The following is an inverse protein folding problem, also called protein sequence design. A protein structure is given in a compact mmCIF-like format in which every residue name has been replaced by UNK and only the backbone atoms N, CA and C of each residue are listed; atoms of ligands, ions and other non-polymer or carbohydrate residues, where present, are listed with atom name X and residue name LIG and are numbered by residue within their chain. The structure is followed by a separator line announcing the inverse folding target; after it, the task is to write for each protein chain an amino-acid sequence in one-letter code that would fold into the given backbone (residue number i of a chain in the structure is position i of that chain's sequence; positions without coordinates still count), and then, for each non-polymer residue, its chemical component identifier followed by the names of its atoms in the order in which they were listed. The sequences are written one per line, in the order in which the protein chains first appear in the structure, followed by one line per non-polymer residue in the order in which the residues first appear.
data_IF_940211844563
#
_entry.id   IF_940211844563
#
_cell.length_a   1.000
_cell.length_b   1.000
_cell.length_c   1.000
_cell.angle_alpha   90.00
_cell.angle_beta   90.00
_cell.angle_gamma   90.00
#
_symmetry.space_group_name_H-M   'P 1'
#
loop_
_entity.id
_entity.type
_entity.pdbx_description
1 polymer ?
#
# COMPACT_ATOMS: atom_id res chain seq x y z
N UNK A 1 -6.17 51.37 80.64
CA UNK A 1 -5.27 50.28 80.73
C UNK A 1 -5.94 49.31 80.25
N UNK A 2 -5.17 49.41 78.68
CA UNK A 2 -4.30 48.58 77.82
C UNK A 2 -4.28 47.13 77.75
N UNK A 3 -4.96 46.70 76.59
CA UNK A 3 -4.45 45.53 75.87
C UNK A 3 -3.22 44.86 75.50
N UNK A 4 -3.00 44.17 76.10
CA UNK A 4 -1.61 43.64 75.71
C UNK A 4 -1.57 41.84 74.77
N UNK A 5 -1.80 41.68 73.67
CA UNK A 5 -1.83 40.30 72.88
C UNK A 5 -0.41 40.07 73.03
N UNK A 6 0.09 38.99 73.31
CA UNK A 6 0.95 38.32 73.34
C UNK A 6 1.26 37.72 72.42
N UNK A 7 2.50 37.88 71.46
CA UNK A 7 2.70 36.84 70.33
C UNK A 7 3.11 35.89 70.35
N UNK A 8 2.91 34.84 70.11
CA UNK A 8 3.22 33.27 70.45
C UNK A 8 4.80 33.09 68.71
N UNK A 9 5.45 32.21 69.68
CA UNK A 9 7.09 32.14 68.78
C UNK A 9 6.63 30.94 67.71
N UNK A 10 7.47 31.76 66.64
CA UNK A 10 7.54 31.07 65.75
C UNK A 10 8.06 29.45 65.81
N UNK A 11 7.68 28.48 65.30
CA UNK A 11 8.42 27.60 65.68
C UNK A 11 9.60 26.92 64.39
N UNK A 12 10.70 27.63 64.46
CA UNK A 12 11.96 27.29 64.11
C UNK A 12 11.92 25.70 63.43
N UNK A 13 12.06 25.26 62.32
CA UNK A 13 11.87 23.49 62.29
C UNK A 13 13.26 23.17 62.52
N UNK A 14 13.57 22.16 63.35
CA UNK A 14 14.71 21.20 63.72
C UNK A 14 15.37 21.47 62.99
N UNK A 15 17.22 20.93 63.19
CA UNK A 15 18.00 20.73 62.19
C UNK A 15 18.02 19.06 61.17
N UNK A 16 17.37 18.16 62.02
CA UNK A 16 16.51 16.74 61.24
C UNK A 16 15.81 16.84 60.64
N UNK A 17 14.63 18.27 60.36
CA UNK A 17 13.94 18.04 59.59
C UNK A 17 14.70 18.94 58.14
N UNK A 18 15.49 19.73 58.40
CA UNK A 18 16.25 20.48 57.25
C UNK A 18 17.33 19.44 56.62
N UNK A 19 17.45 18.84 57.45
CA UNK A 19 18.28 17.45 56.78
C UNK A 19 17.53 16.65 56.35
N UNK A 20 16.65 16.08 56.29
CA UNK A 20 15.57 15.59 55.64
C UNK A 20 14.90 15.75 54.31
N UNK A 21 14.81 17.09 54.50
CA UNK A 21 14.12 17.92 53.41
C UNK A 21 15.56 18.23 52.56
N UNK A 22 16.73 18.07 52.39
CA UNK A 22 17.72 18.23 51.86
C UNK A 22 18.43 17.35 51.55
N UNK A 23 18.21 16.08 51.79
CA UNK A 23 18.27 14.41 51.07
C UNK A 23 17.03 14.38 49.90
N UNK A 24 15.95 14.75 50.63
CA UNK A 24 14.48 14.91 49.48
C UNK A 24 14.89 15.45 48.22
N UNK A 25 15.35 16.50 48.87
CA UNK A 25 15.71 17.64 47.82
C UNK A 25 16.90 16.85 46.59
N UNK A 26 17.92 16.52 47.14
CA UNK A 26 18.82 16.20 46.14
C UNK A 26 18.43 14.76 45.95
N UNK A 27 17.33 13.98 46.25
CA UNK A 27 16.91 12.67 45.10
C UNK A 27 16.35 13.03 44.26
N UNK A 28 15.50 14.07 44.58
CA UNK A 28 14.32 14.84 43.21
C UNK A 28 15.31 15.20 42.53
N UNK A 29 15.82 16.22 42.83
CA UNK A 29 17.22 16.66 41.84
C UNK A 29 18.07 15.58 40.93
N UNK A 30 18.69 14.80 41.80
CA UNK A 30 19.24 13.80 41.26
C UNK A 30 18.35 13.23 40.08
N UNK A 31 17.12 12.59 40.55
CA UNK A 31 16.40 11.88 39.11
C UNK A 31 16.07 12.76 38.21
N UNK A 32 15.65 13.93 38.71
CA UNK A 32 15.54 14.60 37.75
C UNK A 32 16.70 15.11 36.57
N UNK A 33 17.76 15.20 37.25
CA UNK A 33 19.31 15.18 36.44
C UNK A 33 19.36 14.00 35.65
N UNK A 34 19.46 13.01 35.92
CA UNK A 34 19.48 11.94 35.82
C UNK A 34 18.56 11.04 34.30
N UNK A 35 16.91 11.80 34.33
CA UNK A 35 16.04 11.86 33.23
C UNK A 35 16.32 13.09 32.68
N UNK A 36 16.98 14.01 32.87
CA UNK A 36 17.00 15.18 31.94
C UNK A 36 19.25 14.88 30.95
N UNK A 37 19.67 14.25 31.88
CA UNK A 37 21.13 13.12 31.36
C UNK A 37 20.95 11.89 30.34
N UNK A 38 20.04 11.50 30.90
CA UNK A 38 19.45 10.22 29.95
C UNK A 38 18.52 10.23 28.67
N UNK A 39 17.23 11.20 29.19
CA UNK A 39 16.48 11.69 28.07
C UNK A 39 16.62 11.70 26.33
N UNK A 40 18.11 12.02 26.44
CA UNK A 40 18.64 12.39 24.69
C UNK A 40 19.19 10.99 24.28
N UNK A 41 19.43 10.02 24.97
CA UNK A 41 19.97 8.91 24.88
C UNK A 41 18.47 7.51 24.37
N UNK A 42 17.43 7.63 24.79
CA UNK A 42 16.14 7.37 24.74
C UNK A 42 16.10 8.39 23.27
N UNK A 43 16.56 8.09 22.33
CA UNK A 43 16.16 8.69 20.83
C UNK A 43 15.32 7.94 20.75
N UNK A 44 13.74 8.71 20.77
CA UNK A 44 12.50 8.18 19.81
C UNK A 44 12.77 8.08 18.45
N UNK A 45 13.04 6.94 17.88
CA UNK A 45 13.68 6.72 16.82
C UNK A 45 13.05 7.66 15.18
N UNK A 46 13.34 8.81 15.10
CA UNK A 46 12.82 9.23 13.95
C UNK A 46 13.06 8.64 13.07
N UNK A 47 12.43 7.27 12.77
CA UNK A 47 11.85 6.86 11.15
C UNK A 47 11.30 7.52 10.40
N UNK A 48 11.49 8.64 10.23
CA UNK A 48 11.00 9.45 8.86
C UNK A 48 11.41 8.38 7.84
N UNK A 49 10.56 8.19 6.75
CA UNK A 49 11.18 6.91 5.74
C UNK A 49 12.42 7.20 5.02
N UNK A 50 12.59 9.06 5.07
CA UNK A 50 13.65 9.32 5.15
C UNK A 50 15.18 8.81 4.95
N UNK A 51 15.40 8.06 6.37
CA UNK A 51 16.42 7.68 6.69
C UNK A 51 16.65 6.14 5.72
N UNK A 52 15.80 4.95 5.21
CA UNK A 52 15.71 4.19 3.91
C UNK A 52 15.88 5.00 2.68
N UNK A 53 15.01 5.87 2.26
CA UNK A 53 15.59 6.59 1.12
C UNK A 53 16.98 6.70 0.49
N UNK A 54 17.82 7.45 1.78
CA UNK A 54 19.34 7.87 1.77
C UNK A 54 20.11 6.32 1.81
N UNK A 55 19.41 5.15 2.07
CA UNK A 55 20.16 3.82 2.02
C UNK A 55 20.31 3.38 0.74
N UNK A 56 18.81 3.85 -0.06
CA UNK A 56 18.93 3.38 -1.09
C UNK A 56 19.52 4.55 -2.38
N UNK A 57 19.54 6.04 -1.91
CA UNK A 57 20.61 6.80 -2.84
C UNK A 57 21.94 6.53 -2.86
N UNK A 58 22.34 5.85 -1.94
CA UNK A 58 23.86 5.46 -2.10
C UNK A 58 24.43 4.47 -2.93
N UNK A 59 24.79 4.79 -3.68
CA UNK A 59 25.71 3.98 -5.04
C UNK A 59 26.41 2.90 -4.63
N UNK A 60 25.42 2.27 -5.57
CA UNK A 60 25.77 0.67 -6.21
C UNK A 60 25.30 0.58 -7.36
N UNK A 61 25.53 0.13 -8.12
CA UNK A 61 25.11 -1.03 -9.39
C UNK A 61 24.44 -1.70 -9.15
N UNK A 62 22.77 -1.34 -8.97
CA UNK A 62 21.53 -2.63 -8.14
C UNK A 62 22.31 -3.62 -9.34
N UNK A 63 22.00 -4.71 -8.59
CA UNK A 63 21.77 -6.07 -9.21
C UNK A 63 20.90 -6.19 -11.16
N UNK A 64 21.04 -6.29 -11.75
CA UNK A 64 19.76 -6.82 -12.80
C UNK A 64 18.70 -7.56 -11.87
N UNK A 65 17.71 -6.77 -11.64
CA UNK A 65 16.35 -7.66 -11.54
C UNK A 65 16.60 -9.19 -11.90
N UNK A 66 16.92 -9.61 -13.15
CA UNK A 66 16.77 -10.95 -13.72
C UNK A 66 15.53 -11.01 -14.57
N UNK A 67 14.81 -9.88 -14.69
CA UNK A 67 13.43 -9.67 -15.86
C UNK A 67 13.98 -9.23 -16.91
N UNK A 68 14.30 -8.89 -18.25
CA UNK A 68 14.66 -8.11 -19.04
C UNK A 68 13.48 -6.29 -18.79
N UNK A 69 12.53 -6.57 -19.28
CA UNK A 69 11.65 -5.44 -19.34
C UNK A 69 11.25 -4.75 -17.60
N UNK A 70 11.93 -5.33 -16.38
CA UNK A 70 12.18 -4.46 -15.28
C UNK A 70 13.33 -4.35 -14.52
N UNK A 71 13.24 -3.17 -14.08
CA UNK A 71 14.39 -2.14 -13.48
C UNK A 71 14.77 -3.03 -11.96
N UNK A 72 13.40 -3.26 -11.37
CA UNK A 72 13.71 -2.89 -9.75
C UNK A 72 12.68 -4.00 -9.81
N UNK A 73 12.81 -4.91 -8.52
CA UNK A 73 11.65 -5.93 -7.96
C UNK A 73 11.53 -5.50 -6.61
N UNK A 74 10.74 -4.92 -5.93
CA UNK A 74 10.35 -4.78 -4.64
C UNK A 74 9.01 -6.02 -4.31
N UNK A 75 9.37 -6.75 -2.48
CA UNK A 75 8.83 -7.67 -2.10
C UNK A 75 8.30 -7.49 -0.96
N UNK A 76 6.86 -6.74 -0.99
CA UNK A 76 6.37 -6.33 0.29
C UNK A 76 6.04 -7.57 1.30
N UNK A 77 7.09 -7.46 2.53
CA UNK A 77 6.90 -8.40 3.15
C UNK A 77 7.11 -7.72 5.14
N UNK A 78 5.98 -8.77 6.26
CA UNK A 78 6.44 -7.80 7.39
C UNK A 78 7.94 -8.46 8.32
N UNK A 79 9.11 -7.69 8.26
CA UNK A 79 10.23 -7.74 8.87
C UNK A 79 10.42 -9.26 9.78
N UNK A 80 9.13 -9.51 10.58
CA UNK A 80 9.39 -10.49 11.21
C UNK A 80 8.78 -11.89 10.68
N UNK A 81 7.94 -11.67 9.57
CA UNK A 81 7.89 -13.44 8.43
C UNK A 81 8.94 -13.94 8.01
N UNK A 82 10.19 -14.50 8.88
CA UNK A 82 11.09 -14.41 7.88
C UNK A 82 10.69 -16.10 6.92
N UNK A 83 9.69 -17.02 7.65
CA UNK A 83 9.48 -17.80 7.27
C UNK A 83 8.71 -17.49 5.79
N UNK A 84 8.37 -16.30 5.45
CA UNK A 84 7.77 -15.63 3.93
C UNK A 84 8.92 -15.17 3.20
N UNK A 85 9.89 -14.58 3.85
CA UNK A 85 11.06 -13.74 3.45
C UNK A 85 11.80 -15.27 2.72
N UNK A 86 12.25 -16.29 3.39
CA UNK A 86 12.90 -17.62 2.95
C UNK A 86 11.98 -18.16 2.23
N UNK A 87 10.35 -18.10 2.09
CA UNK A 87 10.18 -18.89 0.95
C UNK A 87 10.25 -17.97 -0.56
N UNK A 88 10.32 -16.70 0.07
CA UNK A 88 10.30 -15.94 -1.24
C UNK A 88 11.92 -16.06 -1.75
N UNK A 89 12.62 -15.85 -1.26
CA UNK A 89 14.40 -16.23 -1.65
C UNK A 89 14.47 -17.69 -2.06
N UNK A 90 13.96 -18.64 -1.64
CA UNK A 90 13.72 -20.04 -2.85
C UNK A 90 13.02 -19.72 -4.05
N UNK A 91 11.67 -18.90 -4.46
CA UNK A 91 11.26 -18.84 -5.45
C UNK A 91 12.78 -17.34 -5.64
N UNK A 92 12.82 -16.94 -5.58
CA UNK A 92 14.37 -16.08 -6.28
C UNK A 92 15.17 -16.69 -7.30
N UNK A 93 15.72 -17.43 -6.38
CA UNK A 93 16.76 -18.75 -6.73
C UNK A 93 16.28 -19.26 -7.63
N UNK A 94 14.96 -19.85 -7.75
CA UNK A 94 14.90 -20.73 -8.60
C UNK A 94 14.30 -20.23 -10.30
N UNK A 95 14.49 -18.87 -9.81
CA UNK A 95 14.06 -17.92 -11.61
C UNK A 95 15.22 -17.02 -11.59
N UNK A 96 16.14 -17.29 -10.58
CA UNK A 96 17.52 -16.22 -10.99
C UNK A 96 16.68 -14.70 -10.73
N UNK A 97 16.54 -14.65 -9.88
CA UNK A 97 15.79 -12.70 -9.92
C UNK A 97 16.46 -12.69 -8.65
N UNK A 98 16.26 -10.81 -8.83
CA UNK A 98 17.10 -10.33 -7.48
C UNK A 98 16.05 -9.28 -7.02
N UNK A 99 15.77 -9.42 -6.08
CA UNK A 99 14.87 -7.98 -5.84
C UNK A 99 15.24 -7.36 -3.90
N UNK A 100 14.54 -6.45 -4.13
CA UNK A 100 14.29 -5.52 -2.70
C UNK A 100 13.57 -5.69 -1.99
N UNK A 101 13.90 -6.40 -0.49
CA UNK A 101 12.69 -6.58 0.45
C UNK A 101 12.48 -5.05 1.12
N UNK A 102 11.06 -4.52 1.12
CA UNK A 102 10.79 -3.72 1.52
C UNK A 102 9.79 -3.99 2.89
N UNK A 103 10.41 -3.37 4.00
CA UNK A 103 9.70 -3.95 5.24
C UNK A 103 8.04 -3.25 5.20
N UNK A 104 7.03 -4.02 5.18
CA UNK A 104 5.77 -3.65 5.29
C UNK A 104 5.47 -3.11 6.82
N UNK A 105 4.65 -2.14 6.33
CA UNK A 105 4.12 -1.64 8.01
C UNK A 105 3.04 -2.39 8.84
N UNK A 106 3.36 -2.93 9.78
CA UNK A 106 1.94 -3.76 11.02
C UNK A 106 1.02 -3.19 11.15
N UNK A 107 -0.18 -3.79 11.53
CA UNK A 107 -1.46 -3.41 11.44
C UNK A 107 -1.11 -2.22 12.77
N UNK A 108 -0.44 -2.79 13.72
CA UNK A 108 -0.38 -2.19 15.22
C UNK A 108 0.76 -1.43 15.21
N UNK A 109 1.18 -0.68 14.37
CA UNK A 109 2.19 0.20 14.08
C UNK A 109 1.42 1.43 14.77
N UNK A 110 2.29 2.54 15.25
CA UNK A 110 1.74 4.14 15.87
C UNK A 110 1.68 4.64 14.74
N UNK A 111 1.58 4.56 13.42
CA UNK A 111 1.75 5.16 12.12
C UNK A 111 0.27 5.18 11.92
N UNK A 112 -0.49 3.65 11.63
CA UNK A 112 -1.38 2.84 11.55
C UNK A 112 -2.52 3.78 12.20
N UNK A 113 -2.30 3.43 13.56
CA UNK A 113 -3.40 4.37 14.74
C UNK A 113 -3.38 6.05 14.52
N UNK A 114 -2.46 6.94 14.17
CA UNK A 114 -2.58 7.94 13.73
C UNK A 114 -3.20 8.05 12.47
N UNK A 115 -3.15 7.81 11.66
CA UNK A 115 -3.77 7.69 9.78
C UNK A 115 -5.09 7.64 10.50
N UNK A 116 -5.61 6.28 11.20
CA UNK A 116 -6.91 6.34 11.88
C UNK A 116 -7.88 7.42 12.23
N UNK A 117 -6.95 7.95 13.35
CA UNK A 117 -7.28 9.10 13.78
C UNK A 117 -7.24 10.71 13.11
N UNK A 118 -6.33 10.62 11.84
CA UNK A 118 -5.90 11.40 10.78
C UNK A 118 -7.49 11.63 10.19
N UNK A 119 -7.86 10.47 9.77
CA UNK A 119 -9.42 9.99 8.57
C UNK A 119 -10.44 10.30 9.68
N UNK A 120 -10.52 10.19 10.96
CA UNK A 120 -11.66 10.88 11.43
C UNK A 120 -11.47 12.52 11.46
N UNK A 121 -10.88 12.81 12.21
CA UNK A 121 -10.69 14.42 12.28
C UNK A 121 -10.85 15.17 10.65
N UNK A 122 -10.21 14.39 9.54
CA UNK A 122 -10.37 14.97 8.10
C UNK A 122 -12.13 15.22 8.12
N UNK A 123 -12.90 13.85 7.96
CA UNK A 123 -14.04 13.29 7.99
C UNK A 123 -15.24 14.58 8.58
N UNK A 124 -14.79 14.19 10.29
CA UNK A 124 -15.26 15.10 10.87
C UNK A 124 -15.80 16.70 10.54
N UNK A 125 -13.97 16.93 10.13
CA UNK A 125 -14.35 18.67 9.22
C UNK A 125 -15.26 18.93 8.38
N UNK A 126 -15.20 18.22 7.37
CA UNK A 126 -15.69 17.92 6.27
C UNK A 126 -17.37 17.87 6.33
N UNK A 127 -17.86 17.28 7.18
CA UNK A 127 -19.41 16.96 7.74
C UNK A 127 -19.36 18.66 8.72
N UNK A 128 -18.48 19.01 9.17
CA UNK A 128 -19.44 20.39 10.23
C UNK A 128 -18.96 21.43 9.01
N UNK A 129 -18.06 21.47 8.19
CA UNK A 129 -18.30 22.65 7.04
C UNK A 129 -19.57 22.79 6.43
N UNK A 130 -20.04 21.63 5.47
CA UNK A 130 -21.61 21.32 5.39
C UNK A 130 -22.10 21.91 6.11
N UNK A 131 -22.45 22.11 7.30
CA UNK A 131 -24.10 22.51 8.41
C UNK A 131 -23.49 24.27 8.76
N UNK A 132 -22.06 24.46 8.68
CA UNK A 132 -22.54 26.02 8.88
C UNK A 132 -23.08 27.11 7.80
N UNK A 133 -22.57 26.68 6.27
CA UNK A 133 -23.17 27.27 5.48
C UNK A 133 -24.82 27.27 5.15
N UNK A 134 -25.39 27.62 5.69
CA UNK A 134 -26.77 28.43 5.44
C UNK A 134 -27.48 28.05 4.19
N UNK A 135 -26.78 28.54 3.18
CA UNK A 135 -26.98 28.62 0.83
C UNK A 135 -27.56 26.64 1.49
N UNK A 136 -28.13 25.87 0.41
CA UNK A 136 -28.53 24.80 -0.47
C UNK A 136 -26.91 25.08 -1.73
N UNK A 137 -25.85 24.69 -1.57
CA UNK A 137 -24.52 24.47 -1.75
C UNK A 137 -24.96 23.03 -2.26
N UNK A 138 -24.88 22.65 -3.53
CA UNK A 138 -24.83 20.95 -3.72
C UNK A 138 -23.09 20.80 -3.33
N UNK A 139 -23.72 19.82 -2.69
CA UNK A 139 -22.84 18.76 -2.35
C UNK A 139 -21.32 19.29 -2.67
N UNK A 140 -20.53 20.05 -1.54
CA UNK A 140 -19.04 20.44 -2.29
C UNK A 140 -18.43 18.88 -2.99
N UNK A 141 -18.10 19.32 -4.23
CA UNK A 141 -17.87 18.35 -5.36
C UNK A 141 -17.00 17.72 -5.23
N UNK A 142 -16.20 16.09 -4.57
CA UNK A 142 -14.91 16.31 -5.05
C UNK A 142 -14.74 16.64 -5.81
N UNK A 143 -13.30 17.69 -6.42
CA UNK A 143 -12.45 17.66 -6.97
C UNK A 143 -11.25 17.38 -6.73
N UNK A 144 -10.49 16.29 -8.13
CA UNK A 144 -8.91 16.16 -7.89
C UNK A 144 -8.15 17.38 -8.14
N UNK A 145 -6.96 17.55 -7.59
CA UNK A 145 -6.15 18.70 -8.18
C UNK A 145 -5.86 18.80 -9.66
N UNK A 146 -5.53 19.84 -9.89
CA UNK A 146 -5.76 20.32 -11.20
C UNK A 146 -4.16 19.89 -12.06
N UNK A 147 -3.24 20.07 -10.91
CA UNK A 147 -1.76 19.96 -11.28
C UNK A 147 -1.53 18.36 -11.60
N UNK A 148 -2.27 17.41 -11.31
CA UNK A 148 -1.70 16.03 -10.96
C UNK A 148 -1.27 15.46 -12.99
N UNK A 149 -1.81 16.31 -13.38
CA UNK A 149 -0.93 15.82 -15.20
C UNK A 149 -0.26 16.25 -15.09
N UNK A 150 0.52 17.54 -14.82
CA UNK A 150 1.38 18.34 -15.09
C UNK A 150 2.58 17.66 -14.06
N UNK A 151 2.37 17.48 -12.56
CA UNK A 151 3.32 16.57 -11.78
C UNK A 151 3.79 15.13 -12.43
N UNK A 152 2.70 14.68 -12.93
CA UNK A 152 3.07 13.39 -13.18
C UNK A 152 4.08 13.32 -14.42
N UNK A 153 4.08 14.14 -15.28
CA UNK A 153 4.99 14.77 -16.26
C UNK A 153 6.22 15.10 -15.84
N UNK A 154 6.34 16.25 -15.04
CA UNK A 154 7.51 16.53 -14.17
C UNK A 154 8.83 14.93 -13.56
N UNK A 155 9.61 15.72 -13.48
CA UNK A 155 10.50 15.32 -12.50
C UNK A 155 11.42 15.43 -11.48
N UNK A 156 10.12 16.15 -10.65
CA UNK A 156 10.06 16.90 -9.33
C UNK A 156 9.92 15.58 -8.08
N UNK A 157 10.69 16.48 -7.19
CA UNK A 157 10.51 15.30 -6.17
C UNK A 157 8.87 15.14 -5.40
N UNK A 158 8.38 14.25 -5.53
CA UNK A 158 7.19 13.74 -4.76
C UNK A 158 6.60 13.17 -3.53
N UNK A 159 6.92 14.16 -2.37
CA UNK A 159 6.63 13.97 -1.06
C UNK A 159 6.14 13.15 -1.01
N UNK A 160 5.86 12.00 0.42
CA UNK A 160 4.84 11.11 0.72
C UNK A 160 3.78 11.19 0.77
N UNK A 161 3.78 12.38 1.99
CA UNK A 161 1.94 13.36 2.08
C UNK A 161 2.09 14.00 1.76
N UNK A 162 0.64 14.69 1.74
CA UNK A 162 0.67 15.92 0.71
C UNK A 162 1.02 16.83 1.82
N UNK A 163 1.15 17.75 0.65
CA UNK A 163 1.88 19.16 1.23
C UNK A 163 1.31 20.07 2.55
N UNK A 164 -0.11 19.75 2.25
CA UNK A 164 -0.96 20.70 3.51
C UNK A 164 -1.64 19.11 4.62
N UNK A 165 -0.92 18.38 4.60
CA UNK A 165 -1.07 17.18 5.52
C UNK A 165 -0.19 17.71 7.04
N UNK A 166 -0.62 17.71 8.03
CA UNK A 166 0.13 18.28 9.21
C UNK A 166 1.05 17.21 9.68
N UNK A 167 2.24 17.62 9.68
CA UNK A 167 4.00 16.96 9.55
C UNK A 167 3.90 16.40 10.52
N UNK A 168 3.11 16.72 11.65
CA UNK A 168 3.59 15.89 13.11
C UNK A 168 2.69 14.70 13.32
N UNK A 169 2.16 13.70 13.03
CA UNK A 169 1.18 12.80 13.71
C UNK A 169 1.41 12.30 15.39
N UNK A 170 2.44 13.32 15.54
CA UNK A 170 2.66 12.97 17.04
C UNK A 170 1.82 14.08 17.76
N UNK A 171 0.93 15.26 17.22
CA UNK A 171 -0.17 16.09 17.67
C UNK A 171 -1.14 15.61 17.79
N UNK A 172 -1.39 14.34 16.75
CA UNK A 172 -2.59 13.41 16.60
C UNK A 172 -3.10 12.35 17.73
N UNK A 173 -1.73 12.21 18.13
CA UNK A 173 -1.77 11.05 19.14
C UNK A 173 -1.79 11.55 20.57
N UNK A 174 -1.53 12.88 20.61
CA UNK A 174 -1.69 13.33 22.28
C UNK A 174 -3.27 13.97 22.69
N UNK A 175 -4.08 13.93 21.49
CA UNK A 175 -5.82 14.45 22.16
C UNK A 175 -6.50 13.53 21.67
N UNK A 176 -6.06 12.08 21.79
CA UNK A 176 -7.03 11.43 21.36
C UNK A 176 -7.72 10.75 22.88
N UNK A 177 -8.72 10.47 23.44
CA UNK A 177 -9.45 10.00 24.74
C UNK A 177 -10.83 8.97 23.29
N UNK A 178 -10.13 7.46 23.11
CA UNK A 178 -10.61 6.98 21.65
C UNK A 178 -11.59 6.79 21.76
N UNK A 179 -12.58 6.75 20.25
CA UNK A 179 -13.77 6.13 20.32
C UNK A 179 -13.32 5.27 19.15
N UNK A 180 -13.16 4.37 19.41
CA UNK A 180 -13.46 2.61 18.58
C UNK A 180 -14.29 2.66 17.38
N UNK A 181 -14.71 3.50 16.99
CA UNK A 181 -16.22 3.24 16.47
C UNK A 181 -15.59 3.06 14.87
N UNK A 182 -15.90 2.03 14.44
CA UNK A 182 -15.73 1.09 13.06
C UNK A 182 -15.51 3.10 11.99
N UNK A 183 -14.97 2.72 11.09
CA UNK A 183 -14.57 4.23 10.15
C UNK A 183 -15.51 3.34 8.54
N UNK A 184 -16.55 3.73 7.92
CA UNK A 184 -17.27 3.58 6.43
C UNK A 184 -15.84 3.46 5.42
N UNK A 185 -15.67 2.56 4.92
CA UNK A 185 -15.01 2.91 3.43
C UNK A 185 -15.56 3.98 2.89
N UNK A 186 -14.46 4.87 2.06
CA UNK A 186 -15.21 5.28 0.90
C UNK A 186 -15.88 4.82 -0.80
N UNK A 187 -16.57 4.60 -1.29
CA UNK A 187 -17.25 4.26 -2.57
C UNK A 187 -16.75 5.67 -3.40
N UNK A 188 -15.92 4.70 -4.66
CA UNK A 188 -15.89 6.33 -5.44
C UNK A 188 -14.93 7.59 -5.37
N UNK A 189 -15.25 8.64 -5.59
CA UNK A 189 -13.86 9.90 -5.44
C UNK A 189 -13.92 9.55 -3.90
N UNK A 190 -15.16 10.00 -3.32
CA UNK A 190 -15.15 10.45 -1.94
C UNK A 190 -16.83 10.02 -1.17
N UNK A 191 -17.63 9.58 -1.66
CA UNK A 191 -19.08 8.78 -1.24
C UNK A 191 -18.87 7.48 -0.02
N UNK A 192 -19.11 8.26 1.17
CA UNK A 192 -18.25 7.71 2.81
C UNK A 192 -20.57 7.18 3.23
N UNK A 193 -20.64 6.10 3.45
CA UNK A 193 -22.18 5.71 3.73
C UNK A 193 -22.12 6.43 5.39
N UNK A 194 -23.66 7.36 5.28
CA UNK A 194 -23.97 7.78 6.60
C UNK A 194 -24.40 6.95 8.22
N UNK A 195 -24.10 5.75 7.44
CA UNK A 195 -24.66 4.86 8.48
C UNK A 195 -23.24 3.61 8.52
N UNK A 196 -22.93 3.24 9.76
CA UNK A 196 -22.23 1.84 9.43
C UNK A 196 -23.31 0.90 9.78
N UNK A 197 -24.22 0.90 10.21
CA UNK A 197 -25.48 -0.30 10.58
C UNK A 197 -25.60 -1.08 9.03
N UNK A 198 -25.22 -2.27 9.65
CA UNK A 198 -25.40 -3.18 8.47
C UNK A 198 -24.37 -3.25 7.10
N UNK A 199 -23.39 -2.80 7.65
CA UNK A 199 -22.17 -2.49 6.26
C UNK A 199 -20.94 -3.95 6.59
N UNK A 200 -21.29 -4.80 5.53
CA UNK A 200 -19.91 -5.62 5.40
C UNK A 200 -18.77 -5.03 6.00
N UNK A 201 -18.39 -6.41 6.57
CA UNK A 201 -16.53 -6.15 7.03
C UNK A 201 -15.81 -5.30 5.75
N UNK A 202 -15.91 -6.01 4.68
CA UNK A 202 -15.16 -5.03 3.55
C UNK A 202 -15.53 -3.54 3.38
N UNK A 203 -16.10 -3.81 3.48
CA UNK A 203 -17.06 -1.84 3.89
C UNK A 203 -16.55 -0.64 5.10
N UNK A 204 -15.92 -1.29 6.19
CA UNK A 204 -15.25 -0.92 7.31
C UNK A 204 -13.87 -0.85 7.69
N UNK A 205 -13.41 0.81 7.30
CA UNK A 205 -11.42 0.45 7.17
C UNK A 205 -11.33 0.44 8.77
N UNK A 206 -9.91 -0.57 8.61
CA UNK A 206 -9.36 -1.05 9.52
C UNK A 206 -7.91 -1.24 9.41
N UNK A 207 -7.05 -1.38 10.51
CA UNK A 207 -5.48 -1.40 10.70
C UNK A 207 -4.68 -1.47 9.63
N UNK A 208 -5.38 -3.12 9.55
CA UNK A 208 -4.47 -3.83 8.36
C UNK A 208 -4.70 -3.04 6.98
N UNK A 209 -5.70 -3.00 7.22
CA UNK A 209 -6.27 -1.79 5.38
C UNK A 209 -4.98 -1.03 5.22
N UNK A 210 -4.57 -0.30 6.45
CA UNK A 210 -4.39 0.99 6.41
C UNK A 210 -2.77 0.61 6.17
N UNK A 211 -2.10 -0.06 7.37
CA UNK A 211 -0.93 -0.85 7.03
C UNK A 211 -0.39 -1.57 5.76
N UNK A 212 -1.60 -1.95 4.60
CA UNK A 212 -1.05 -2.53 3.75
C UNK A 212 -1.46 -1.45 2.55
N UNK A 213 -2.22 -0.39 2.40
CA UNK A 213 -1.97 0.95 1.93
C UNK A 213 -0.74 1.81 2.63
N UNK A 214 -0.15 2.06 3.51
CA UNK A 214 1.33 2.48 3.49
C UNK A 214 2.55 1.40 3.46
N UNK A 215 2.51 0.05 3.19
CA UNK A 215 3.51 -0.77 2.76
C UNK A 215 3.30 -0.60 1.18
N UNK A 216 2.27 -0.69 0.38
CA UNK A 216 2.71 -0.34 -1.14
C UNK A 216 2.90 1.13 -1.59
N UNK A 217 1.82 2.03 -0.77
CA UNK A 217 2.12 3.73 -0.60
C UNK A 217 3.73 3.81 -0.81
N UNK A 218 4.57 2.89 -0.12
CA UNK A 218 5.93 3.52 0.47
C UNK A 218 6.67 2.97 -0.86
N UNK A 219 6.58 1.78 -1.62
CA UNK A 219 6.74 1.11 -2.89
C UNK A 219 6.76 2.37 -3.81
N UNK A 220 5.56 2.32 -4.52
CA UNK A 220 5.01 3.24 -4.68
C UNK A 220 5.65 4.86 -4.93
N UNK A 221 6.05 5.18 -4.11
CA UNK A 221 6.62 6.54 -3.69
C UNK A 221 8.15 5.95 -3.99
N UNK A 222 9.00 4.92 -3.74
CA UNK A 222 9.93 4.76 -4.56
C UNK A 222 10.08 5.05 -6.19
N UNK A 223 9.48 4.38 -6.38
CA UNK A 223 8.83 4.27 -7.64
C UNK A 223 8.52 5.31 -8.71
N UNK A 224 8.12 6.10 -8.11
CA UNK A 224 7.52 7.45 -8.77
C UNK A 224 9.36 8.30 -8.75
N UNK A 225 9.95 8.58 -7.83
CA UNK A 225 10.96 9.43 -7.33
C UNK A 225 12.52 8.88 -7.86
N UNK A 226 12.18 7.38 -8.60
CA UNK A 226 13.68 7.39 -9.42
C UNK A 226 13.91 8.28 -9.65
N UNK A 227 15.23 8.49 -10.39
CA UNK A 227 15.72 9.59 -11.68
C UNK A 227 15.25 9.32 -12.37
N UNK A 228 14.86 10.57 -13.61
CA UNK A 228 14.58 10.31 -14.65
C UNK A 228 15.88 9.22 -16.01
N UNK A 229 15.27 8.39 -16.49
CA UNK A 229 16.10 7.70 -17.48
C UNK A 229 15.02 7.08 -18.40
N UNK A 230 15.66 5.80 -19.38
CA UNK A 230 14.70 4.72 -20.09
C UNK A 230 14.09 4.24 -18.95
N UNK A 231 12.62 3.84 -18.97
CA UNK A 231 12.02 3.43 -18.11
C UNK A 231 11.99 2.40 -18.50
N UNK A 232 11.97 1.25 -17.88
CA UNK A 232 11.76 0.12 -17.64
C UNK A 232 10.86 -0.28 -16.31
N UNK A 233 10.25 -1.32 -16.13
CA UNK A 233 9.18 -1.31 -15.29
C UNK A 233 9.39 -1.42 -13.95
N UNK A 234 9.08 -1.12 -12.68
CA UNK A 234 9.05 -1.75 -11.54
C UNK A 234 7.63 -2.47 -11.14
N UNK A 235 8.73 -3.42 -10.44
CA UNK A 235 7.68 -4.83 -10.52
C UNK A 235 7.41 -5.17 -8.71
N UNK A 236 6.36 -5.16 -8.63
CA UNK A 236 6.26 -5.18 -7.18
C UNK A 236 5.15 -6.18 -6.87
N UNK A 237 5.82 -6.72 -5.44
CA UNK A 237 5.36 -8.57 -5.25
C UNK A 237 5.07 -8.65 -3.56
N UNK A 238 3.83 -8.84 -3.24
CA UNK A 238 3.43 -9.44 -1.57
C UNK A 238 4.49 -10.84 -1.65
N UNK A 239 4.68 -11.44 -0.27
CA UNK A 239 5.24 -11.90 -0.17
C UNK A 239 4.79 -13.88 0.38
N UNK A 240 3.57 -14.00 -0.33
CA UNK A 240 2.93 -15.01 -0.48
C UNK A 240 2.42 -15.12 -2.32
N UNK A 241 2.94 -15.24 -2.75
CA UNK A 241 3.49 -15.34 -4.34
C UNK A 241 3.71 -16.45 -4.96
N UNK A 242 3.37 -17.44 -5.61
CA UNK A 242 3.88 -17.82 -6.94
C UNK A 242 4.12 -18.01 -8.12
N UNK A 243 5.03 -18.06 -9.55
CA UNK A 243 5.16 -17.29 -10.40
C UNK A 243 5.46 -18.24 -11.42
N UNK A 244 5.34 -18.24 -12.61
CA UNK A 244 5.62 -19.20 -13.70
C UNK A 244 6.89 -19.24 -13.47
N UNK A 245 7.59 -20.28 -14.41
CA UNK A 245 9.00 -20.71 -14.42
C UNK A 245 9.86 -19.58 -15.30
N UNK A 246 9.00 -19.25 -16.66
CA UNK A 246 9.21 -18.75 -17.27
C UNK A 246 8.68 -17.50 -17.45
N UNK A 247 8.72 -16.87 -16.46
CA UNK A 247 8.26 -15.36 -16.41
C UNK A 247 9.03 -14.47 -17.13
N UNK A 248 10.47 -14.02 -17.28
CA UNK A 248 10.68 -13.59 -17.99
C UNK A 248 10.41 -13.59 -19.72
N UNK A 249 10.53 -14.71 -19.98
CA UNK A 249 10.20 -14.95 -21.38
C UNK A 249 8.86 -14.18 -21.87
N UNK A 250 7.96 -14.45 -20.81
CA UNK A 250 6.63 -14.32 -20.96
C UNK A 250 6.37 -12.66 -20.56
N UNK A 251 7.15 -11.88 -20.17
CA UNK A 251 6.92 -10.64 -19.52
C UNK A 251 7.36 -10.00 -21.05
N UNK A 252 8.91 -10.45 -21.18
CA UNK A 252 9.42 -10.24 -22.50
C UNK A 252 8.98 -9.77 -24.10
N UNK A 253 8.40 -10.69 -24.03
CA UNK A 253 7.38 -11.12 -25.07
C UNK A 253 5.81 -10.25 -24.66
N UNK A 254 5.16 -10.19 -23.74
CA UNK A 254 3.79 -9.20 -23.51
C UNK A 254 4.15 -7.37 -23.87
N UNK A 255 5.14 -7.30 -23.00
CA UNK A 255 6.02 -6.34 -22.87
C UNK A 255 5.60 -5.32 -24.24
N UNK A 256 6.01 -5.96 -25.48
CA UNK A 256 6.12 -5.82 -26.50
C UNK A 256 4.62 -4.90 -27.66
N UNK A 257 3.41 -5.79 -26.24
CA UNK A 257 2.06 -4.79 -27.11
C UNK A 257 2.10 -3.92 -26.14
N UNK A 258 2.27 -3.33 -25.07
CA UNK A 258 1.57 -2.16 -24.12
C UNK A 258 2.18 -0.90 -24.83
N UNK A 259 1.18 -0.20 -24.66
CA UNK A 259 1.69 1.39 -25.47
C UNK A 259 2.14 1.83 -25.05
N UNK A 260 2.98 2.89 -25.20
CA UNK A 260 4.08 3.60 -24.82
C UNK A 260 4.00 4.67 -23.40
N UNK A 261 2.58 4.75 -23.52
CA UNK A 261 1.91 5.53 -22.17
C UNK A 261 1.38 4.74 -20.89
N UNK A 262 1.56 3.58 -20.69
CA UNK A 262 0.64 2.71 -19.87
C UNK A 262 1.58 3.22 -18.36
N UNK A 263 0.37 2.53 -17.43
CA UNK A 263 0.59 3.44 -16.52
C UNK A 263 0.96 1.96 -14.73
N UNK A 264 -0.28 0.97 -15.24
CA UNK A 264 0.08 0.19 -14.32
C UNK A 264 -0.02 -1.33 -15.14
N UNK A 265 0.56 -2.23 -15.05
CA UNK A 265 0.13 -3.85 -15.37
C UNK A 265 -0.19 -4.95 -13.97
N UNK A 266 -0.75 -5.56 -14.09
CA UNK A 266 -1.60 -6.48 -13.04
C UNK A 266 -1.26 -7.83 -14.04
N UNK A 267 -0.03 -8.44 -13.19
CA UNK A 267 0.37 -9.90 -13.46
C UNK A 267 -0.33 -10.54 -13.05
N UNK A 268 -1.16 -10.55 -11.94
CA UNK A 268 -2.06 -11.44 -11.10
C UNK A 268 -2.60 -10.30 -9.93
N UNK A 269 -4.43 -11.03 -10.61
CA UNK A 269 -5.55 -9.65 -10.13
C UNK A 269 -6.83 -11.01 -9.55
N UNK A 270 -7.67 -10.49 -8.47
CA UNK A 270 -9.06 -11.12 -8.05
C UNK A 270 -9.82 -10.27 -8.51
N UNK A 271 -11.30 -10.61 -8.82
CA UNK A 271 -12.65 -10.22 -8.55
C UNK A 271 -13.44 -9.47 -9.89
N UNK A 272 -12.34 -9.46 -10.89
CA UNK A 272 -12.61 -9.20 -12.32
C UNK A 272 -12.24 -10.08 -13.65
N UNK A 273 -12.92 -9.95 -14.51
CA UNK A 273 -12.81 -11.07 -15.48
C UNK A 273 -12.09 -10.07 -16.63
N UNK A 274 -10.83 -9.84 -16.79
CA UNK A 274 -10.49 -9.18 -18.01
C UNK A 274 -10.73 -9.49 -19.25
N UNK A 275 -10.44 -10.76 -19.28
CA UNK A 275 -10.66 -11.44 -20.68
C UNK A 275 -12.01 -11.01 -21.33
N UNK A 276 -13.28 -10.40 -20.41
CA UNK A 276 -14.28 -10.06 -21.36
C UNK A 276 -13.55 -8.73 -22.20
N UNK A 277 -12.50 -8.29 -21.76
CA UNK A 277 -12.19 -7.09 -22.82
C UNK A 277 -11.27 -7.85 -23.99
N UNK A 278 -11.08 -7.46 -25.17
CA UNK A 278 -10.35 -7.56 -26.60
C UNK A 278 -8.98 -7.87 -25.64
N UNK A 279 -8.13 -8.55 -25.59
CA UNK A 279 -6.47 -8.93 -25.72
C UNK A 279 -6.03 -8.23 -26.70
N UNK A 280 -4.69 -7.48 -26.16
CA UNK A 280 -4.02 -5.91 -27.07
C UNK A 280 -3.17 -7.30 -27.67
N UNK A 281 -2.93 -7.12 -29.36
CA UNK A 281 -2.20 -8.08 -30.15
C UNK A 281 -1.72 -7.07 -31.27
N UNK A 282 -0.03 -7.31 -30.79
CA UNK A 282 0.72 -6.00 -31.54
C UNK A 282 0.52 -6.20 -33.18
N UNK A 283 -0.51 -6.73 -33.63
CA UNK A 283 -0.90 -6.55 -34.94
C UNK A 283 -1.61 -5.84 -35.52
N UNK A 284 -0.66 -4.55 -35.93
CA UNK A 284 -1.24 -3.48 -36.75
C UNK A 284 -2.97 -3.72 -37.31
N UNK A 285 -3.09 -2.95 -37.49
CA UNK A 285 -4.67 -3.21 -37.99
C UNK A 285 -4.54 -3.44 -39.66
N UNK A 286 -3.62 -2.98 -40.54
CA UNK A 286 -3.00 -3.20 -41.62
C UNK A 286 -2.82 -5.15 -42.06
N UNK A 287 -2.10 -5.59 -40.95
CA UNK A 287 -2.33 -6.82 -40.84
C UNK A 287 -3.76 -8.08 -41.00
N UNK A 288 -4.37 -7.95 -40.45
CA UNK A 288 -5.83 -8.35 -40.25
C UNK A 288 -6.40 -8.44 -41.69
N UNK A 289 -5.97 -7.49 -42.94
CA UNK A 289 -6.53 -7.45 -43.84
C UNK A 289 -5.87 -8.03 -44.72
N UNK A 290 -4.67 -8.64 -44.56
CA UNK A 290 -4.07 -9.07 -45.69
C UNK A 290 -4.17 -10.55 -45.60
N UNK A 291 -4.82 -11.23 -44.61
CA UNK A 291 -4.75 -12.44 -44.48
C UNK A 291 -6.44 -13.57 -44.67
N UNK A 292 -7.52 -12.33 -45.92
CA UNK A 292 -8.35 -13.34 -45.93
C UNK A 292 -8.31 -13.78 -47.67
N UNK A 293 -7.44 -14.26 -47.50
CA UNK A 293 -7.45 -14.62 -49.19
C UNK A 293 -6.14 -16.04 -49.40
N UNK A 294 -6.79 -17.03 -48.84
CA UNK A 294 -5.78 -18.42 -49.32
C UNK A 294 -5.90 -19.28 -47.52
N UNK A 295 -6.73 -19.91 -47.32
CA UNK A 295 -6.86 -20.64 -46.56
C UNK A 295 -7.84 -21.58 -46.32
N UNK A 296 -8.47 -22.47 -47.54
CA UNK A 296 -9.06 -23.52 -47.93
C UNK A 296 -8.39 -24.87 -48.03
N UNK A 297 -7.99 -25.63 -47.16
CA UNK A 297 -7.32 -26.75 -47.45
C UNK A 297 -7.37 -27.88 -45.68
N UNK A 298 -8.32 -28.77 -45.84
CA UNK A 298 -7.80 -29.83 -45.31
C UNK A 298 -7.52 -29.69 -43.11
N UNK A 299 -8.98 -30.87 -42.94
CA UNK A 299 -8.79 -30.98 -41.59
C UNK A 299 -7.77 -32.79 -41.11
N UNK A 300 -6.96 -32.60 -40.93
CA UNK A 300 -6.09 -33.24 -40.46
C UNK A 300 -4.39 -33.02 -39.86
N UNK A 301 -4.33 -33.27 -39.08
CA UNK A 301 -2.93 -33.03 -38.58
C UNK A 301 -2.36 -31.92 -38.61
N UNK A 302 -2.18 -31.23 -36.95
CA UNK A 302 -1.71 -30.72 -36.22
C UNK A 302 -2.43 -30.31 -34.96
N UNK A 303 -2.42 -30.58 -34.16
CA UNK A 303 -2.58 -30.44 -32.56
C UNK A 303 -1.55 -29.99 -32.21
N UNK A 304 -1.15 -28.61 -32.51
CA UNK A 304 -0.36 -27.63 -31.74
C UNK A 304 -1.02 -27.29 -30.39
N UNK A 305 -0.63 -27.92 -29.74
CA UNK A 305 -0.63 -27.75 -28.22
C UNK A 305 -0.73 -26.35 -27.94
N UNK A 306 -1.95 -25.85 -27.57
CA UNK A 306 -2.33 -24.25 -27.38
C UNK A 306 -1.48 -24.07 -25.73
N UNK A 307 -0.47 -24.63 -25.50
CA UNK A 307 -0.49 -23.86 -23.95
C UNK A 307 -0.90 -22.77 -24.06
N UNK A 308 -1.30 -22.04 -22.70
CA UNK A 308 -2.26 -21.45 -22.64
C UNK A 308 -1.65 -20.61 -22.70
N UNK A 309 -1.51 -19.35 -23.54
CA UNK A 309 -0.76 -17.97 -24.33
C UNK A 309 -1.12 -17.29 -23.40
N UNK A 310 -0.33 -16.41 -22.20
CA UNK A 310 -1.00 -15.13 -21.76
C UNK A 310 -1.18 -14.04 -22.56
N UNK A 311 -2.10 -13.20 -22.67
CA UNK A 311 -2.49 -12.07 -22.67
C UNK A 311 -2.52 -10.72 -22.07
N UNK A 312 -2.64 -9.92 -22.61
CA UNK A 312 -2.72 -8.46 -22.25
C UNK A 312 -3.95 -8.16 -22.55
N UNK A 313 -5.04 -7.47 -21.30
CA UNK A 313 -6.35 -6.86 -21.61
C UNK A 313 -6.24 -5.57 -21.08
N UNK A 314 -6.96 -4.45 -21.17
CA UNK A 314 -7.40 -3.27 -21.01
C UNK A 314 -8.29 -3.94 -19.40
N UNK A 315 -7.37 -3.28 -18.38
CA UNK A 315 -7.75 -3.69 -17.27
C UNK A 315 -9.71 -2.79 -17.08
N UNK A 316 -10.38 -3.04 -16.02
CA UNK A 316 -11.46 -2.54 -15.70
C UNK A 316 -11.37 -2.37 -14.38
N UNK A 317 -11.66 -3.15 -13.15
CA UNK A 317 -11.18 -2.89 -11.98
C UNK A 317 -10.97 -3.82 -11.33
N UNK A 318 -9.45 -4.15 -11.85
CA UNK A 318 -8.82 -5.29 -10.89
C UNK A 318 -8.56 -5.02 -9.59
N UNK A 319 -8.53 -6.12 -8.62
CA UNK A 319 -8.31 -6.23 -7.14
C UNK A 319 -7.32 -6.87 -7.36
N UNK A 320 -6.60 -6.92 -5.69
CA UNK A 320 -5.60 -7.86 -5.07
C UNK A 320 -4.71 -7.17 -5.33
N UNK A 321 -3.59 -6.94 -4.65
CA UNK A 321 -2.37 -6.36 -4.87
C UNK A 321 -0.91 -7.18 -5.00
N UNK A 322 -1.31 -8.48 -4.90
CA UNK A 322 -0.22 -9.39 -4.75
C UNK A 322 0.45 -9.83 -6.14
N UNK A 323 0.73 -9.05 -7.01
CA UNK A 323 1.76 -9.18 -8.06
C UNK A 323 1.36 -7.92 -9.05
N UNK A 324 2.20 -6.33 -9.41
CA UNK A 324 1.80 -5.58 -10.25
C UNK A 324 3.05 -4.75 -10.41
N UNK A 325 2.83 -4.72 -12.33
CA UNK A 325 3.88 -3.53 -12.37
C UNK A 325 3.66 -2.33 -12.23
N UNK A 326 4.69 -1.07 -12.62
CA UNK A 326 4.58 0.25 -12.77
C UNK A 326 5.37 0.56 -13.61
N UNK A 327 5.09 1.73 -14.86
CA UNK A 327 5.93 2.35 -15.31
C UNK A 327 6.23 3.61 -14.43
N UNK A 328 7.33 4.54 -14.64
CA UNK A 328 7.54 5.70 -13.33
C UNK A 328 6.91 6.33 -13.44
N UNK A 329 5.88 7.16 -14.44
CA UNK A 329 4.48 7.79 -14.74
C UNK A 329 3.35 7.58 -14.60
N UNK A 330 3.48 6.10 -14.47
CA UNK A 330 2.46 5.28 -13.64
C UNK A 330 2.22 5.99 -11.89
N UNK A 331 3.61 5.02 -11.77
CA UNK A 331 4.06 5.45 -10.01
C UNK A 331 3.40 6.87 -9.50
N UNK A 332 4.43 7.39 -10.71
CA UNK A 332 3.87 9.10 -10.26
C UNK A 332 2.28 9.80 -9.83
N UNK A 333 1.56 9.01 -11.33
CA UNK A 333 0.45 9.34 -11.38
C UNK A 333 -0.43 8.71 -10.14
N UNK A 334 -0.25 7.73 -9.80
CA UNK A 334 -0.48 6.83 -8.63
C UNK A 334 -0.47 7.13 -7.78
N UNK A 335 0.50 8.01 -7.06
CA UNK A 335 1.24 8.36 -5.98
C UNK A 335 0.13 9.57 -5.36
N UNK A 336 0.08 10.47 -6.88
CA UNK A 336 -0.54 11.78 -7.03
C UNK A 336 -1.68 11.88 -6.16
N UNK A 337 -2.46 10.23 -6.67
CA UNK A 337 -3.91 10.14 -6.38
C UNK A 337 -3.96 9.47 -4.66
N UNK A 338 -3.31 8.32 -4.39
CA UNK A 338 -3.44 7.84 -3.13
C UNK A 338 -2.74 8.88 -2.06
N UNK A 339 -1.88 10.09 -2.40
CA UNK A 339 -2.13 10.59 -1.51
C UNK A 339 -2.63 12.07 -1.35
N UNK A 340 -3.84 12.41 -2.04
CA UNK A 340 -4.80 13.41 -2.03
C UNK A 340 -5.60 13.16 -0.84
N UNK A 341 -5.46 14.42 0.09
CA UNK A 341 -6.57 13.79 1.50
C UNK A 341 -8.05 12.98 1.50
N UNK A 342 -9.28 13.91 0.06
CA UNK A 342 -10.19 13.70 0.13
C UNK A 342 -9.89 11.60 0.16
N UNK A 343 -9.39 11.22 -0.56
CA UNK A 343 -9.11 9.87 -1.43
C UNK A 343 -8.43 9.05 -0.24
N UNK A 344 -7.23 9.98 -0.03
CA UNK A 344 -6.27 8.98 0.83
C UNK A 344 -6.12 8.33 1.97
N UNK A 345 -6.15 6.97 2.27
CA UNK A 345 -6.58 6.10 3.59
C UNK A 345 -7.60 6.06 3.38
N UNK A 346 -8.89 6.13 2.27
CA UNK A 346 -10.19 6.28 2.56
C UNK A 346 -11.26 4.90 2.57
N UNK A 347 -10.13 4.02 2.11
CA UNK A 347 -10.70 2.41 1.59
C UNK A 347 -9.19 1.54 1.90
N UNK A 348 -9.51 0.23 1.34
CA UNK A 348 -8.35 -0.68 1.02
C UNK A 348 -7.91 -0.55 -0.08
N UNK A 349 -6.30 -0.33 -0.45
CA UNK A 349 -5.35 0.05 -1.44
C UNK A 349 -5.93 -0.33 -3.20
N UNK A 350 -6.08 -1.92 -2.79
CA UNK A 350 -6.62 -2.86 -4.06
C UNK A 350 -7.75 -1.65 -4.22
N UNK A 351 -8.74 -1.87 -3.75
CA UNK A 351 -10.03 -0.90 -3.95
C UNK A 351 -9.97 0.24 -4.08
N UNK A 352 -8.72 1.36 -4.17
CA UNK A 352 -8.63 2.49 -4.22
C UNK A 352 -8.07 2.43 -6.09
N UNK A 353 -6.97 1.63 -6.14
CA UNK A 353 -6.78 1.26 -7.22
C UNK A 353 -7.54 0.53 -8.22
N UNK A 354 -8.56 -0.01 -7.89
CA UNK A 354 -9.62 -0.64 -8.75
C UNK A 354 -10.29 0.81 -9.84
N UNK A 355 -10.72 1.23 -8.24
CA UNK A 355 -11.62 2.87 -8.97
C UNK A 355 -10.44 3.60 -9.54
N UNK A 356 -9.07 3.94 -9.13
CA UNK A 356 -8.86 4.93 -10.14
C UNK A 356 -8.58 3.70 -11.72
N UNK A 357 -8.63 2.67 -11.85
CA UNK A 357 -8.74 1.92 -13.22
C UNK A 357 -10.27 2.45 -13.65
N UNK A 358 -10.85 2.48 -13.28
CA UNK A 358 -12.44 2.35 -13.63
C UNK A 358 -13.03 3.46 -13.84
N UNK A 359 -11.97 4.72 -13.14
CA UNK A 359 -12.35 6.12 -13.44
C UNK A 359 -12.13 6.43 -14.15
N UNK A 360 -10.94 6.02 -15.03
CA UNK A 360 -10.27 6.20 -16.38
C UNK A 360 -9.02 7.05 -15.93
N UNK A 361 -8.47 6.62 -14.32
CA UNK A 361 -7.43 8.54 -14.19
C UNK A 361 -6.04 7.18 -14.26
N UNK A 362 -6.03 5.94 -14.34
CA UNK A 362 -5.00 4.72 -14.53
C UNK A 362 -4.91 4.11 -15.99
N UNK A 363 -4.15 4.10 -16.94
CA UNK A 363 -4.06 3.62 -17.92
C UNK A 363 -3.51 2.20 -17.74
N UNK A 364 -4.55 0.96 -17.35
CA UNK A 364 -4.30 -0.05 -16.75
C UNK A 364 -4.37 -1.52 -17.81
N UNK A 365 -3.48 -2.56 -17.51
CA UNK A 365 -3.41 -3.98 -18.52
C UNK A 365 -3.41 -5.00 -17.30
N UNK A 366 -4.06 -5.78 -17.70
CA UNK A 366 -4.42 -7.50 -16.63
C UNK A 366 -3.58 -8.27 -17.90
N UNK A 367 -3.07 -9.07 -17.20
CA UNK A 367 -2.40 -10.71 -17.92
C UNK A 367 -3.36 -11.27 -17.59
N UNK A 368 -3.94 -12.20 -18.38
CA UNK A 368 -4.49 -13.35 -18.42
C UNK A 368 -4.64 -14.26 -19.86
N UNK A 369 -4.18 -15.84 -18.99
CA UNK A 369 -4.69 -16.36 -17.56
C UNK A 369 -3.21 -15.12 -16.57
N UNK A 370 -2.96 -15.49 -15.54
CA UNK A 370 -2.24 -14.76 -14.82
C UNK A 370 -1.07 -15.52 -14.32
N UNK A 371 0.23 -14.65 -15.14
CA UNK A 371 1.70 -14.94 -14.70
C UNK A 371 1.88 -15.13 -13.03
N UNK A 372 1.25 -14.27 -12.17
CA UNK A 372 1.66 -14.90 -10.61
C UNK A 372 0.36 -14.67 -9.49
N UNK A 373 0.46 -15.70 -8.76
CA UNK A 373 -0.30 -15.58 -8.27
C UNK A 373 -0.27 -15.98 -6.66
N UNK A 374 -1.46 -15.75 -6.20
CA UNK A 374 -1.32 -15.58 -4.28
C UNK A 374 -1.03 -17.22 -3.76
N UNK A 375 -0.51 -17.37 -3.18
CA UNK A 375 -0.21 -18.87 -2.32
C UNK A 375 -1.09 -19.21 -0.89
N UNK A 376 -1.62 -19.72 -0.61
CA UNK A 376 -2.47 -20.04 0.36
C UNK A 376 -2.25 -20.82 1.38
N UNK A 377 -0.75 -20.95 1.47
CA UNK A 377 -0.04 -21.76 2.44
C UNK A 377 0.37 -21.37 4.03
N UNK A 378 -0.36 -20.53 4.42
CA UNK A 378 0.37 -19.85 5.62
C UNK A 378 -1.21 -19.06 6.02
N UNK A 379 -1.93 -18.57 7.10
CA UNK A 379 -2.32 -17.87 7.74
C UNK A 379 -2.28 -16.56 7.32
N UNK A 380 -3.55 -15.49 6.72
CA UNK A 380 -3.11 -14.37 6.28
C UNK A 380 -2.85 -13.13 7.39
N UNK A 381 -1.78 -12.45 7.62
CA UNK A 381 -2.35 -11.49 8.76
C UNK A 381 -3.17 -10.14 8.69
N UNK A 382 -3.34 -10.32 7.40
CA UNK A 382 -4.84 -8.95 7.21
C UNK A 382 -5.93 -9.91 7.77
N UNK A 383 -6.72 -10.66 8.65
CA UNK A 383 -7.35 -11.14 9.24
C UNK A 383 -7.57 -10.88 10.62
N UNK A 384 -7.94 -9.48 10.50
CA UNK A 384 -8.53 -8.89 11.56
C UNK A 384 -9.72 -9.38 11.65
N UNK A 385 -10.23 -10.72 12.63
CA UNK A 385 -12.30 -10.19 13.36
C UNK A 385 -13.06 -10.83 12.32
N UNK A 386 -13.07 -12.34 11.71
CA UNK A 386 -13.54 -12.95 11.22
C UNK A 386 -13.47 -14.72 12.35
N UNK A 387 -14.30 -14.23 13.69
CA UNK A 387 -14.82 -14.81 14.82
C UNK A 387 -16.00 -15.78 14.38
N UNK A 388 -15.39 -17.57 14.38
CA UNK A 388 -16.70 -17.92 13.97
C UNK A 388 -16.44 -18.69 12.51
N UNK A 389 -16.16 -19.34 11.78
CA UNK A 389 -16.18 -20.45 10.84
C UNK A 389 -16.32 -21.84 11.25
N UNK A 390 -17.45 -21.88 11.93
CA UNK A 390 -17.79 -22.86 12.19
C UNK A 390 -19.18 -23.11 11.23
N UNK A 391 -20.06 -22.74 9.97
CA UNK A 391 -20.44 -23.84 9.30
C UNK A 391 -19.95 -23.13 8.11
N UNK A 392 -19.38 -24.22 7.37
CA UNK A 392 -19.20 -23.91 5.77
C UNK A 392 -19.51 -23.40 4.79
N UNK A 393 -20.07 -21.88 4.87
CA UNK A 393 -20.37 -21.07 3.77
C UNK A 393 -18.84 -19.65 3.47
N UNK A 394 -18.50 -20.89 1.96
CA UNK A 394 -17.83 -20.39 1.38
C UNK A 394 -18.07 -18.97 1.18
N UNK A 395 -17.66 -17.85 1.56
CA UNK A 395 -17.68 -16.10 1.91
C UNK A 395 -16.85 -15.75 0.58
N UNK A 396 -17.50 -16.22 -0.82
CA UNK A 396 -17.14 -14.59 -1.49
C UNK A 396 -16.13 -14.72 -2.11
N UNK A 397 -14.19 -14.86 -2.18
CA UNK A 397 -13.72 -14.91 -3.25
C UNK A 397 -13.80 -15.20 -4.27
N UNK A 398 -14.22 -14.81 -5.26
CA UNK A 398 -14.66 -15.15 -6.63
C UNK A 398 -13.75 -16.13 -6.98
N UNK A 399 -14.73 -17.12 -7.89
CA UNK A 399 -14.02 -18.47 -8.83
C UNK A 399 -13.81 -18.11 -9.94
N UNK A 400 -12.73 -17.36 -10.20
CA UNK A 400 -12.15 -17.07 -11.14
C UNK A 400 -10.42 -17.78 -11.02
N UNK A 401 -10.37 -18.61 -11.87
CA UNK A 401 -8.70 -19.38 -12.45
C UNK A 401 -7.82 -18.75 -11.50
N UNK A 402 -7.22 -19.78 -10.70
CA UNK A 402 -6.20 -18.84 -10.39
C UNK A 402 -5.01 -20.64 -10.27
N UNK A 403 -4.50 -20.67 -11.03
CA UNK A 403 -3.55 -21.45 -11.44
C UNK A 403 -2.66 -21.39 -12.50
N UNK A 404 -1.24 -21.77 -12.26
CA UNK A 404 -0.37 -21.37 -12.97
C UNK A 404 -0.03 -22.65 -14.04
N UNK A 405 0.74 -22.40 -15.29
CA UNK A 405 0.41 -23.61 -16.26
C UNK A 405 2.16 -24.51 -15.59
N UNK A 406 2.70 -23.47 -15.17
CA UNK A 406 4.06 -24.09 -15.02
C UNK A 406 4.17 -23.31 -13.50
N UNK A 407 3.97 -23.12 -12.24
CA UNK A 407 4.25 -22.46 -11.51
C UNK A 407 5.52 -23.14 -10.77
N UNK A 408 6.12 -22.44 -9.82
CA UNK A 408 7.53 -22.71 -9.13
C UNK A 408 7.22 -23.39 -8.05
N UNK A 409 6.06 -23.63 -7.16
CA UNK A 409 5.89 -24.68 -6.00
C UNK A 409 4.97 -25.40 -6.27
N UNK A 410 4.34 -25.66 -7.83
CA UNK A 410 3.26 -26.72 -8.64
C UNK A 410 2.04 -26.19 -7.48
N UNK A 411 1.06 -27.27 -7.97
CA UNK A 411 -0.40 -27.03 -7.31
C UNK A 411 -0.70 -27.19 -5.89
N UNK A 412 0.73 -28.09 -5.32
CA UNK A 412 0.42 -28.47 -3.65
C UNK A 412 1.36 -27.70 -2.95
N UNK A 413 2.04 -26.98 -3.52
CA UNK A 413 2.58 -25.62 -2.57
C UNK A 413 3.63 -26.10 -1.39
N UNK A 414 3.96 -27.59 -1.63
CA UNK A 414 4.97 -27.87 -0.62
C UNK A 414 6.49 -28.68 -1.58
N UNK A 415 7.33 -27.76 -0.80
CA UNK A 415 8.94 -28.16 -1.62
C UNK A 415 8.72 -29.90 -1.32
N UNK A 416 9.13 -30.12 -1.90
CA UNK A 416 10.11 -31.40 -2.32
C UNK A 416 11.40 -31.58 -2.16
#
# INVERSE_FOLDING_TARGET
TTMSKRAEPDPRPSKVTQLRNLGLFVLVFSTILYGVAYLPFFGLRKSTPSSLLAKIAGNSSLPSSGISVVDQIYVISLKTRSDRREQMDILAGRLGLHWTYLDAVPANDLVVEATLNWVRKSRARSAAAMTEDSTPITTTDFQWPMDIDSLTLSDEYISYWYPTDPASLDDDLALFNGSNSPIPVATQNNNIASSIVGLPAWMLLTGSRIACWHSHLSVIHSAANTPGGTPRATLVLEDDVDMEQDINAQLSQLWTYLPPDWDVVFLGHCWSNESSYPAISGLSETALLHNHSHALSSPGDLKLDVSASHHLHPSFAPKCTHAYALSRKGARKLLLHLRYPPFSFSRAIDQAMAWLVQSGRLKSFSVVPALVVQRKLLKSDIKGEDGNSRNGTKSGMGTWKVYLTDGVFGETGTVD
#
